data_IF_730183866046
#
_entry.id   IF_730183866046
#
_cell.length_a   1.000
_cell.length_b   1.000
_cell.length_c   1.000
_cell.angle_alpha   90.00
_cell.angle_beta   90.00
_cell.angle_gamma   90.00
#
_symmetry.space_group_name_H-M   'P 1'
#
loop_
_entity.id
_entity.type
_entity.pdbx_description
1 polymer ?
#
# COMPACT_ATOMS: atom_id res chain seq x y z
N UNK A 1 -8.44 -6.80 4.19
CA UNK A 1 -8.19 -5.91 3.20
C UNK A 1 -7.09 -7.12 2.40
N UNK A 2 -6.92 -7.06 1.05
CA UNK A 2 -5.80 -7.90 0.54
C UNK A 2 -4.45 -7.07 0.36
N UNK A 3 -3.89 -7.80 0.96
CA UNK A 3 -2.08 -6.96 1.04
C UNK A 3 -1.17 -7.84 -0.25
N UNK A 4 -0.54 -7.16 -0.61
CA UNK A 4 0.58 -7.68 -1.94
C UNK A 4 1.90 -7.33 -1.29
N UNK A 5 2.65 -8.47 -1.04
CA UNK A 5 4.08 -8.02 -0.97
C UNK A 5 4.87 -8.28 -2.58
N UNK A 6 5.10 -7.76 -3.03
CA UNK A 6 6.04 -7.98 -4.44
C UNK A 6 7.70 -6.75 -3.87
N UNK A 7 8.67 -7.63 -5.04
CA UNK A 7 9.62 -6.82 -4.88
C UNK A 7 10.09 -6.19 -6.57
N UNK A 8 10.66 -4.78 -5.80
CA UNK A 8 10.61 -3.58 -6.70
C UNK A 8 11.72 -3.78 -8.19
N UNK A 9 12.92 -4.74 -7.62
CA UNK A 9 13.73 -5.26 -8.83
C UNK A 9 14.41 -3.69 -9.30
N UNK A 10 14.68 -4.04 -10.56
CA UNK A 10 15.39 -3.01 -11.12
C UNK A 10 14.26 -1.85 -11.47
N UNK A 11 12.97 -1.84 -11.01
CA UNK A 11 12.18 -0.98 -11.65
C UNK A 11 11.44 0.01 -10.57
N UNK A 12 11.34 1.23 -10.59
CA UNK A 12 10.92 1.83 -9.77
C UNK A 12 9.30 1.14 -9.24
N UNK A 13 9.46 1.37 -7.82
CA UNK A 13 8.49 0.65 -6.67
C UNK A 13 7.17 0.89 -7.23
N UNK A 14 7.16 2.32 -7.90
CA UNK A 14 5.31 2.64 -8.30
C UNK A 14 5.01 1.73 -9.24
N UNK A 15 6.03 1.82 -10.39
CA UNK A 15 6.18 1.08 -11.81
C UNK A 15 5.79 -0.43 -11.39
N UNK A 16 6.40 -1.10 -10.49
CA UNK A 16 5.97 -2.45 -10.15
C UNK A 16 4.78 -2.49 -9.68
N UNK A 17 4.71 -1.91 -8.73
CA UNK A 17 2.54 -1.75 -8.19
C UNK A 17 1.83 -1.56 -9.62
N UNK A 18 1.96 -0.60 -10.24
CA UNK A 18 0.90 -0.50 -11.42
C UNK A 18 1.27 -1.70 -12.03
N UNK A 19 2.15 -2.48 -12.53
CA UNK A 19 2.16 -3.56 -13.36
C UNK A 19 1.90 -4.68 -12.43
N UNK A 20 2.07 -4.86 -11.26
CA UNK A 20 1.16 -5.91 -10.51
C UNK A 20 -0.20 -6.18 -10.50
N UNK A 21 -0.98 -4.80 -10.37
CA UNK A 21 -2.22 -4.44 -10.18
C UNK A 21 -2.77 -5.05 -11.27
N UNK A 22 -1.83 -4.17 -12.39
CA UNK A 22 -2.60 -4.60 -14.06
C UNK A 22 -2.47 -6.34 -14.24
N UNK A 23 -1.59 -6.60 -13.55
CA UNK A 23 -1.31 -8.41 -14.31
C UNK A 23 -2.00 -9.27 -13.34
N UNK A 24 -2.30 -8.90 -12.04
CA UNK A 24 -3.28 -9.88 -10.91
C UNK A 24 -4.56 -9.33 -11.24
N UNK A 25 -4.70 -8.23 -11.73
CA UNK A 25 -6.33 -7.83 -12.29
C UNK A 25 -6.97 -7.12 -10.42
N UNK A 26 -5.82 -7.33 -10.00
CA UNK A 26 -6.31 -6.14 -8.35
C UNK A 26 -7.28 -5.27 -8.26
N UNK A 27 -8.56 -5.73 -7.67
CA UNK A 27 -9.52 -4.43 -7.13
C UNK A 27 -9.19 -4.17 -5.86
N UNK A 28 -9.18 -2.52 -6.18
CA UNK A 28 -9.33 -1.53 -5.18
C UNK A 28 -10.40 -2.21 -3.75
N UNK A 29 -10.44 -1.72 -2.66
CA UNK A 29 -8.87 -1.15 -1.86
C UNK A 29 -8.33 -2.28 -1.66
N UNK A 30 -6.76 -2.17 -2.22
CA UNK A 30 -5.78 -3.26 -1.67
C UNK A 30 -4.30 -2.40 -1.46
N UNK A 31 -3.62 -3.38 -0.52
CA UNK A 31 -2.33 -2.63 -0.28
C UNK A 31 -1.01 -3.47 -1.23
N UNK A 32 -0.14 -2.35 -1.41
CA UNK A 32 1.04 -3.21 -2.05
C UNK A 32 2.27 -3.20 -1.42
N UNK A 33 3.00 -3.81 -0.29
CA UNK A 33 4.04 -3.76 0.17
C UNK A 33 5.01 -3.73 -1.03
N UNK A 34 5.93 -2.75 -1.72
CA UNK A 34 7.07 -2.79 -2.90
C UNK A 34 8.39 -3.15 -1.82
N UNK A 35 8.99 -4.19 -1.60
CA UNK A 35 10.20 -4.22 -1.24
C UNK A 35 11.08 -3.77 -2.53
N UNK A 36 11.97 -2.88 -2.18
CA UNK A 36 13.03 -1.95 -2.89
C UNK A 36 14.84 -2.80 -2.35
N UNK A 37 14.13 -2.67 -1.33
CA UNK A 37 15.88 -3.53 -1.01
C UNK A 37 15.53 -4.45 0.49
N UNK A 38 16.21 -5.25 0.58
CA UNK A 38 15.99 -6.29 1.86
C UNK A 38 15.88 -5.02 3.22
N UNK A 39 16.16 -4.09 3.74
CA UNK A 39 15.93 -2.63 4.10
C UNK A 39 14.95 -1.87 4.47
N UNK A 40 14.48 -2.26 2.52
CA UNK A 40 13.26 -1.03 2.46
C UNK A 40 12.35 -1.18 1.62
N UNK A 41 11.08 -1.30 2.54
CA UNK A 41 9.87 -1.84 2.00
C UNK A 41 8.81 -0.39 1.82
N UNK A 42 8.30 0.00 0.59
CA UNK A 42 7.74 1.19 0.14
C UNK A 42 6.20 0.63 0.36
N UNK A 43 5.69 1.22 0.84
CA UNK A 43 4.04 1.26 1.14
C UNK A 43 2.88 2.14 0.19
N UNK A 44 2.57 1.25 -1.13
CA UNK A 44 1.37 1.88 -1.60
C UNK A 44 0.18 1.40 -1.47
N UNK A 45 -1.10 2.19 -1.74
CA UNK A 45 -2.50 1.97 -1.34
C UNK A 45 -2.80 2.13 -2.90
N UNK A 46 -3.58 1.12 -3.16
CA UNK A 46 -4.32 0.76 -4.24
C UNK A 46 -6.28 1.19 -3.87
N UNK A 47 -6.48 2.97 -4.13
CA UNK A 47 -8.05 2.91 -4.30
C UNK A 47 -8.45 3.11 -6.04
N UNK A 48 -9.94 3.19 -5.29
CA UNK A 48 -10.99 3.19 -6.88
C UNK A 48 -10.39 3.96 -7.76
N UNK A 49 -9.54 5.83 -7.18
CA UNK A 49 -8.95 6.61 -7.74
C UNK A 49 -7.45 6.14 -8.89
N UNK A 50 -7.27 5.29 -7.89
CA UNK A 50 -5.53 5.49 -8.14
C UNK A 50 -4.65 4.56 -7.23
N UNK A 51 -3.08 4.46 -7.41
CA UNK A 51 -2.22 4.04 -6.64
C UNK A 51 -2.18 5.12 -6.04
N UNK A 52 -2.02 5.36 -4.41
CA UNK A 52 -1.30 6.22 -3.78
C UNK A 52 0.12 5.49 -2.74
N UNK A 53 1.13 6.37 -2.58
CA UNK A 53 1.61 5.97 -1.44
C UNK A 53 1.13 5.82 0.14
N UNK A 54 1.34 4.92 0.55
CA UNK A 54 0.81 5.25 1.81
C UNK A 54 0.77 6.30 2.88
N UNK A 55 2.17 6.66 3.50
CA UNK A 55 3.11 7.98 3.46
C UNK A 55 1.96 9.31 3.12
N UNK A 56 2.18 9.40 1.40
CA UNK A 56 1.34 10.22 1.17
C UNK A 56 -0.12 10.02 1.78
N UNK A 57 -0.86 9.07 1.66
CA UNK A 57 -1.88 8.75 2.42
C UNK A 57 -2.39 9.24 3.77
N UNK A 58 -1.24 9.03 4.38
CA UNK A 58 -1.11 9.44 5.79
C UNK A 58 -1.19 10.86 5.91
N UNK A 59 -0.26 11.61 5.33
CA UNK A 59 -0.15 12.89 5.28
C UNK A 59 -1.44 14.01 5.10
N UNK A 60 -2.01 13.08 4.05
CA UNK A 60 -3.38 13.69 3.26
C UNK A 60 -4.51 12.78 3.38
N UNK A 61 -4.66 12.54 4.60
CA UNK A 61 -5.67 11.46 4.88
C UNK A 61 -7.18 12.35 5.19
N UNK A 62 -6.59 13.59 5.21
CA UNK A 62 -7.65 15.46 4.91
C UNK A 62 -8.55 14.92 3.71
N UNK A 63 -7.94 14.79 2.47
CA UNK A 63 -8.17 14.77 1.47
C UNK A 63 -9.26 13.38 1.05
N UNK A 64 -9.22 12.46 1.76
CA UNK A 64 -9.66 11.31 1.60
C UNK A 64 -10.39 10.71 3.08
N UNK A 65 -11.36 11.43 3.24
CA UNK A 65 -12.64 10.72 4.58
C UNK A 65 -12.78 9.40 4.51
N UNK A 66 -12.86 8.66 3.22
CA UNK A 66 -13.37 7.47 3.37
C UNK A 66 -11.72 6.68 3.32
N UNK A 67 -11.19 7.28 3.35
CA UNK A 67 -9.39 5.99 3.50
C UNK A 67 -9.39 6.48 5.23
N UNK A 68 -9.64 7.24 5.45
CA UNK A 68 -9.38 7.32 6.61
C UNK A 68 -9.78 6.62 7.91
N UNK A 69 -10.88 5.90 7.53
CA UNK A 69 -11.48 4.73 8.20
C UNK A 69 -10.49 3.35 7.79
N UNK A 70 -10.16 3.49 6.86
CA UNK A 70 -9.18 2.28 6.12
C UNK A 70 -7.88 2.08 6.57
N UNK A 71 -6.86 3.41 6.97
CA UNK A 71 -5.87 3.39 7.19
C UNK A 71 -6.03 3.13 8.76
N UNK A 72 -6.66 4.00 9.72
CA UNK A 72 -6.74 3.16 11.00
C UNK A 72 -7.37 2.10 11.65
N UNK A 73 -7.99 1.24 10.66
CA UNK A 73 -8.41 0.18 11.00
C UNK A 73 -6.87 -0.61 10.70
N UNK A 74 -6.36 -0.01 9.76
CA UNK A 74 -4.46 -0.60 9.61
C UNK A 74 -3.67 -0.87 10.71
N UNK A 75 -3.63 0.46 10.72
CA UNK A 75 -2.47 0.81 12.16
C UNK A 75 -2.70 0.07 13.41
N UNK A 76 -3.69 -0.41 13.57
CA UNK A 76 -4.56 -1.36 14.74
C UNK A 76 -3.78 -2.52 14.40
N UNK A 77 -3.99 -3.28 13.34
CA UNK A 77 -3.64 -4.36 12.99
C UNK A 77 -2.28 -4.51 12.97
N UNK A 78 -1.28 -3.37 12.32
CA UNK A 78 0.09 -3.48 12.30
C UNK A 78 0.79 -3.31 13.95
N UNK A 79 0.35 -2.44 14.68
CA UNK A 79 0.72 -2.48 16.05
C UNK A 79 0.59 -3.54 17.09
N UNK A 80 -0.69 -4.44 16.73
CA UNK A 80 -1.04 -5.50 17.43
C UNK A 80 0.15 -6.94 16.91
N UNK A 81 0.99 -7.08 15.55
CA UNK A 81 2.16 -7.92 15.16
C UNK A 81 2.71 -7.58 15.78
N UNK A 82 3.43 -6.49 16.65
CA UNK A 82 4.98 -6.24 16.66
C UNK A 82 5.06 -6.59 18.53
N UNK A 83 3.67 -6.49 19.13
CA UNK A 83 3.42 -6.71 20.29
C UNK A 83 3.35 -8.33 20.88
N UNK A 84 3.85 -8.87 20.10
CA UNK A 84 4.14 -10.73 21.04
C UNK A 84 5.12 -11.11 20.57
#
# INVERSE_FOLDING_TARGET
>A
MPQYSIESGEDKPVTAARKYIKSEQIAPPALLLVKRNEHTTDRYFWAEKGLFGAQYVEENHFLFPSLRLVIERQEKIQAATTSS
#
